data_IF_248615737827
#
_entry.id   IF_248615737827
#
_cell.length_a   1.000
_cell.length_b   1.000
_cell.length_c   1.000
_cell.angle_alpha   90.00
_cell.angle_beta   90.00
_cell.angle_gamma   90.00
#
_symmetry.space_group_name_H-M   'P 1'
#
loop_
_entity.id
_entity.type
_entity.pdbx_description
1 polymer ?
#
# COMPACT_ATOMS: atom_id res chain seq x y z
N UNK A 1 -37.28 -38.10 30.87
CA UNK A 1 -37.09 -38.10 29.16
C UNK A 1 -35.71 -38.72 29.57
N UNK A 2 -35.13 -39.86 29.19
CA UNK A 2 -34.08 -40.36 29.31
C UNK A 2 -33.12 -39.84 29.02
N UNK A 3 -31.74 -39.28 29.39
CA UNK A 3 -30.58 -38.45 28.76
C UNK A 3 -29.81 -39.04 27.78
N UNK A 4 -29.86 -40.39 27.55
CA UNK A 4 -29.93 -40.97 26.33
C UNK A 4 -30.32 -40.57 25.21
N UNK A 5 -31.31 -40.23 24.88
CA UNK A 5 -32.51 -39.95 23.95
C UNK A 5 -32.16 -38.26 23.61
N UNK A 6 -31.88 -37.68 24.40
CA UNK A 6 -31.51 -36.01 24.54
C UNK A 6 -30.21 -36.07 23.79
N UNK A 7 -29.38 -36.87 24.39
CA UNK A 7 -27.50 -36.95 23.74
C UNK A 7 -27.45 -37.51 22.33
N UNK A 8 -28.71 -38.42 22.00
CA UNK A 8 -28.62 -38.43 20.96
C UNK A 8 -29.35 -37.93 19.60
N UNK A 9 -30.24 -36.91 19.81
CA UNK A 9 -30.76 -35.68 19.45
C UNK A 9 -29.62 -34.48 18.80
N UNK A 10 -29.17 -34.74 20.21
CA UNK A 10 -27.88 -33.46 19.92
C UNK A 10 -26.90 -33.98 19.08
N UNK A 11 -26.40 -34.72 19.20
CA UNK A 11 -25.19 -35.18 18.76
C UNK A 11 -25.83 -35.17 16.94
N UNK A 12 -26.78 -35.56 15.85
CA UNK A 12 -27.81 -35.66 15.36
C UNK A 12 -27.97 -34.30 15.16
N UNK A 13 -28.05 -33.74 15.58
CA UNK A 13 -28.60 -32.01 15.35
C UNK A 13 -27.45 -31.66 15.11
N UNK A 14 -25.61 -31.66 15.76
CA UNK A 14 -24.31 -30.83 15.51
C UNK A 14 -24.34 -31.67 14.09
N UNK A 15 -24.57 -33.23 13.98
CA UNK A 15 -24.25 -33.51 12.82
C UNK A 15 -24.44 -33.02 11.44
N UNK A 16 -26.34 -32.48 11.75
CA UNK A 16 -26.85 -31.68 10.40
C UNK A 16 -26.53 -30.87 10.21
N UNK A 17 -25.61 -29.71 11.12
CA UNK A 17 -25.22 -28.77 11.16
C UNK A 17 -23.61 -28.59 10.02
N UNK A 18 -23.07 -29.92 10.22
CA UNK A 18 -21.88 -29.95 10.09
C UNK A 18 -21.89 -30.64 7.61
N UNK A 19 -23.52 -30.67 7.59
CA UNK A 19 -23.66 -31.19 6.73
C UNK A 19 -24.00 -29.41 5.25
N UNK A 20 -24.02 -28.76 6.21
CA UNK A 20 -24.87 -27.62 5.48
C UNK A 20 -23.51 -26.91 4.24
N UNK A 21 -23.71 -27.37 3.21
CA UNK A 21 -22.50 -26.58 2.34
C UNK A 21 -22.37 -25.42 2.27
N UNK A 22 -21.08 -25.22 2.89
CA UNK A 22 -20.41 -23.64 2.69
C UNK A 22 -20.83 -23.16 1.70
N UNK A 23 -21.61 -22.92 0.72
CA UNK A 23 -21.44 -22.16 -0.43
C UNK A 23 -20.25 -20.99 -0.08
N UNK A 24 -19.38 -21.19 -0.25
CA UNK A 24 -18.22 -19.94 -0.42
C UNK A 24 -18.84 -19.63 -1.77
N UNK A 25 -19.52 -18.74 -2.16
CA UNK A 25 -19.57 -17.20 -3.23
C UNK A 25 -17.91 -16.91 -3.19
N UNK A 26 -17.14 -17.81 -3.49
CA UNK A 26 -16.32 -16.94 -4.25
C UNK A 26 -16.77 -15.64 -5.03
N UNK A 27 -16.01 -14.71 -4.85
CA UNK A 27 -16.20 -13.34 -5.42
C UNK A 27 -15.84 -13.29 -6.91
N UNK A 28 -16.71 -14.05 -7.76
CA UNK A 28 -15.93 -14.47 -9.45
C UNK A 28 -15.35 -12.48 -9.78
N UNK A 29 -14.45 -12.10 -9.34
CA UNK A 29 -13.73 -11.53 -9.82
C UNK A 29 -13.87 -11.07 -11.03
N UNK A 30 -14.31 -9.94 -12.05
CA UNK A 30 -14.48 -10.32 -13.39
C UNK A 30 -13.24 -9.83 -13.97
N UNK A 31 -12.03 -10.97 -14.89
CA UNK A 31 -11.11 -11.30 -15.05
C UNK A 31 -10.22 -9.52 -15.67
N UNK A 32 -11.68 -9.07 -16.10
CA UNK A 32 -11.02 -7.50 -16.76
C UNK A 32 -12.38 -6.60 -16.61
N UNK A 33 -12.04 -5.69 -15.35
CA UNK A 33 -13.01 -4.94 -14.92
C UNK A 33 -12.86 -3.26 -15.31
N UNK A 34 -13.34 -2.51 -16.00
CA UNK A 34 -12.67 -1.67 -16.25
C UNK A 34 -13.35 -0.28 -15.58
N UNK A 35 -13.18 0.42 -15.10
CA UNK A 35 -13.80 1.84 -14.61
C UNK A 35 -13.62 3.47 -15.36
N UNK A 36 -14.36 4.22 -15.81
CA UNK A 36 -14.39 4.79 -16.48
C UNK A 36 -14.45 6.47 -15.23
N UNK A 37 -14.28 7.49 -15.02
CA UNK A 37 -14.41 8.37 -14.34
C UNK A 37 -13.84 9.92 -15.14
N UNK A 38 -14.52 10.61 -15.17
CA UNK A 38 -14.16 12.72 -15.14
C UNK A 38 -13.38 12.85 -14.17
N UNK A 39 -12.03 12.66 -14.64
CA UNK A 39 -10.64 13.36 -13.66
C UNK A 39 -11.11 15.15 -13.30
N UNK A 40 -11.14 15.68 -14.45
CA UNK A 40 -11.66 17.12 -14.51
C UNK A 40 -11.84 17.39 -15.82
N UNK A 41 -12.25 18.78 -15.53
CA UNK A 41 -12.21 19.94 -16.69
C UNK A 41 -12.01 21.42 -16.29
N UNK A 42 -11.35 21.68 -17.63
CA UNK A 42 -11.18 22.94 -17.29
C UNK A 42 -11.65 23.99 -18.82
N UNK A 43 -11.83 25.16 -18.98
CA UNK A 43 -12.38 25.73 -17.34
C UNK A 43 -13.37 25.24 -16.88
N UNK A 44 -13.67 25.21 -15.86
CA UNK A 44 -14.77 24.93 -15.19
C UNK A 44 -15.36 26.27 -14.15
N UNK A 45 -16.74 26.39 -14.56
CA UNK A 45 -17.72 25.91 -15.28
C UNK A 45 -16.92 25.99 -16.93
N UNK A 46 -17.49 25.30 -17.51
CA UNK A 46 -16.58 25.60 -19.45
C UNK A 46 -17.91 26.45 -20.17
N UNK A 47 -17.00 27.63 -20.38
CA UNK A 47 -17.26 28.76 -21.06
C UNK A 47 -17.91 28.66 -22.29
N UNK A 48 -19.47 29.26 -22.63
CA UNK A 48 -20.45 29.67 -23.35
C UNK A 48 -19.32 30.19 -24.91
N UNK A 49 -19.55 29.68 -26.04
CA UNK A 49 -18.50 29.94 -27.09
C UNK A 49 -16.96 29.54 -26.95
N UNK A 50 -16.76 28.59 -26.45
CA UNK A 50 -14.85 28.90 -25.94
C UNK A 50 -14.77 27.17 -25.74
N UNK A 51 -13.37 26.62 -26.08
CA UNK A 51 -13.41 24.74 -25.42
C UNK A 51 -13.07 24.58 -24.24
N UNK A 52 -13.80 23.50 -24.17
CA UNK A 52 -13.49 22.75 -22.61
C UNK A 52 -12.71 21.96 -22.82
N UNK A 53 -11.12 21.72 -22.21
CA UNK A 53 -10.67 20.15 -21.75
C UNK A 53 -11.37 19.13 -21.14
N UNK A 54 -11.80 18.37 -21.07
CA UNK A 54 -11.78 17.49 -20.30
C UNK A 54 -10.76 15.83 -19.91
N UNK A 55 -10.56 15.42 -18.90
CA UNK A 55 -9.90 14.42 -18.79
C UNK A 55 -10.54 13.39 -18.00
N UNK A 56 -10.50 12.35 -18.42
CA UNK A 56 -11.24 11.11 -18.26
C UNK A 56 -10.07 9.71 -18.05
N UNK A 57 -10.45 9.28 -17.13
CA UNK A 57 -9.20 8.64 -16.44
C UNK A 57 -9.99 6.83 -16.44
N UNK A 58 -9.30 5.83 -16.92
CA UNK A 58 -9.95 4.69 -17.63
C UNK A 58 -8.70 3.67 -17.07
N UNK A 59 -9.62 3.00 -15.88
CA UNK A 59 -8.53 2.36 -14.68
C UNK A 59 -9.23 0.75 -14.88
N UNK A 60 -8.06 -0.05 -14.62
CA UNK A 60 -7.97 -1.24 -14.81
C UNK A 60 -8.24 -1.93 -12.97
N UNK A 61 -10.10 -2.14 -12.77
CA UNK A 61 -9.83 -2.86 -11.32
C UNK A 61 -9.97 -3.79 -11.28
N UNK A 62 -9.96 -4.89 -12.30
CA UNK A 62 -10.26 -6.45 -12.00
C UNK A 62 -8.78 -7.03 -11.60
N UNK A 63 -8.91 -8.15 -11.70
CA UNK A 63 -7.92 -9.28 -11.13
C UNK A 63 -6.59 -9.39 -11.84
N UNK A 64 -7.51 -9.10 -13.97
CA UNK A 64 -6.66 -9.63 -14.76
C UNK A 64 -6.44 -8.41 -15.96
N UNK A 65 -5.21 -8.70 -16.98
CA UNK A 65 -4.89 -7.40 -17.76
C UNK A 65 -5.93 -7.61 -18.78
N UNK A 66 -6.01 -5.93 -18.74
CA UNK A 66 -7.30 -5.64 -19.97
C UNK A 66 -6.49 -5.22 -20.77
N UNK A 67 -6.45 -6.19 -22.31
CA UNK A 67 -5.78 -6.11 -23.89
C UNK A 67 -6.90 -4.81 -24.44
N UNK A 68 -6.04 -4.49 -25.68
CA UNK A 68 -6.90 -3.58 -26.66
C UNK A 68 -7.87 -2.79 -26.17
N UNK A 69 -7.77 -2.04 -24.64
CA UNK A 69 -8.50 -1.63 -24.28
C UNK A 69 -8.55 0.47 -25.39
N UNK A 70 -9.96 0.40 -25.48
CA UNK A 70 -10.52 1.64 -26.13
C UNK A 70 -11.52 2.11 -25.74
N UNK A 71 -11.51 3.22 -25.65
CA UNK A 71 -12.22 4.75 -25.81
C UNK A 71 -12.96 5.64 -26.67
N UNK A 72 -13.98 5.82 -26.19
CA UNK A 72 -14.56 6.74 -27.15
C UNK A 72 -15.39 7.43 -26.89
N UNK A 73 -15.04 9.17 -27.02
CA UNK A 73 -16.33 10.10 -26.64
C UNK A 73 -17.35 10.47 -27.40
N UNK A 74 -18.62 10.74 -26.63
CA UNK A 74 -19.92 11.34 -27.74
C UNK A 74 -20.21 12.14 -26.96
N UNK A 75 -20.35 13.85 -27.18
CA UNK A 75 -20.76 14.86 -26.79
C UNK A 75 -21.92 15.08 -27.05
N UNK A 76 -23.11 15.49 -25.88
CA UNK A 76 -23.83 15.80 -26.89
C UNK A 76 -24.81 17.85 -26.75
N UNK A 77 -25.37 17.74 -27.84
CA UNK A 77 -25.37 19.28 -27.43
C UNK A 77 -25.80 20.09 -26.05
N UNK A 78 -25.28 20.90 -25.96
CA UNK A 78 -23.98 22.17 -26.63
C UNK A 78 -22.94 21.46 -26.56
N UNK A 79 -22.28 20.10 -26.58
CA UNK A 79 -20.95 20.36 -26.60
C UNK A 79 -20.34 19.34 -27.91
N UNK A 80 -19.41 19.82 -28.51
CA UNK A 80 -18.94 19.18 -29.76
C UNK A 80 -17.49 19.50 -29.51
N UNK A 81 -17.01 18.25 -29.85
CA UNK A 81 -15.61 17.36 -30.53
C UNK A 81 -14.71 18.72 -31.61
N UNK A 82 -13.72 18.49 -30.83
CA UNK A 82 -12.72 19.91 -31.28
C UNK A 82 -12.92 19.35 -33.37
N UNK A 83 -12.13 17.70 -33.24
CA UNK A 83 -12.54 16.88 -34.34
C UNK A 83 -12.91 15.47 -34.24
N UNK A 84 -13.94 14.89 -35.27
CA UNK A 84 -14.12 13.83 -35.05
C UNK A 84 -13.42 12.75 -34.96
N UNK A 85 -12.00 12.78 -35.30
CA UNK A 85 -11.17 12.33 -35.31
C UNK A 85 -10.45 11.74 -34.17
N UNK A 86 -10.98 12.56 -33.00
CA UNK A 86 -9.99 12.34 -32.10
C UNK A 86 -11.29 11.78 -30.52
N UNK A 87 -12.39 11.40 -31.45
CA UNK A 87 -13.29 10.99 -30.36
C UNK A 87 -12.81 9.44 -30.16
N UNK A 88 -12.47 8.55 -31.13
CA UNK A 88 -11.80 7.48 -30.31
C UNK A 88 -10.49 7.56 -30.10
N UNK A 89 -9.81 6.71 -29.24
CA UNK A 89 -8.63 6.39 -28.71
C UNK A 89 -8.13 5.17 -27.94
N UNK A 90 -7.35 4.75 -28.82
CA UNK A 90 -6.45 3.11 -28.48
C UNK A 90 -5.69 3.38 -27.10
N UNK A 91 -6.33 3.05 -26.34
CA UNK A 91 -5.20 3.08 -24.72
C UNK A 91 -4.46 2.00 -24.69
N UNK A 92 -4.35 0.51 -25.75
CA UNK A 92 -3.43 -0.59 -25.67
C UNK A 92 -4.06 -0.94 -24.26
N UNK A 93 -2.90 -1.50 -23.63
CA UNK A 93 -2.88 -2.69 -22.51
C UNK A 93 -2.98 -2.48 -21.16
N UNK A 94 -3.77 -2.57 -20.51
CA UNK A 94 -3.64 -1.96 -18.95
C UNK A 94 -3.77 -2.50 -18.15
N UNK A 95 -2.73 -3.03 -17.06
CA UNK A 95 -2.42 -3.90 -16.09
C UNK A 95 -3.37 -3.96 -15.03
N UNK A 96 -3.74 -4.75 -14.23
CA UNK A 96 -4.41 -4.66 -12.92
C UNK A 96 -3.77 -3.27 -12.24
N UNK A 97 -4.94 -2.55 -11.76
CA UNK A 97 -4.23 -1.57 -10.74
C UNK A 97 -4.21 -0.24 -11.28
N UNK A 98 -3.98 0.01 -12.78
CA UNK A 98 -3.09 0.35 -13.44
C UNK A 98 -4.27 1.41 -14.46
N UNK A 99 -4.54 2.65 -14.48
CA UNK A 99 -5.03 3.88 -15.05
C UNK A 99 -4.42 4.52 -16.33
N UNK A 100 -5.29 4.90 -16.63
CA UNK A 100 -4.67 5.92 -18.17
C UNK A 100 -5.53 6.95 -17.88
N UNK A 101 -4.75 8.07 -18.58
CA UNK A 101 -5.86 9.78 -18.65
C UNK A 101 -5.63 9.70 -20.01
N UNK A 102 -6.83 10.56 -20.56
CA UNK A 102 -6.62 10.95 -21.93
C UNK A 102 -7.76 12.09 -21.91
N UNK A 103 -7.05 13.39 -22.10
CA UNK A 103 -7.71 14.74 -22.31
C UNK A 103 -8.31 14.56 -24.02
N UNK A 104 -9.72 15.02 -24.10
CA UNK A 104 -10.62 15.43 -25.07
C UNK A 104 -10.75 16.74 -24.84
N UNK A 105 -10.58 17.71 -26.29
CA UNK A 105 -11.18 19.40 -26.47
C UNK A 105 -12.74 19.05 -26.86
N UNK A 106 -13.58 19.93 -26.20
CA UNK A 106 -14.56 19.92 -26.23
C UNK A 106 -15.22 21.67 -27.13
N UNK A 107 -15.31 21.79 -27.85
CA UNK A 107 -16.36 23.50 -28.19
C UNK A 107 -17.46 23.13 -27.51
N UNK A 108 -18.24 24.34 -26.81
CA UNK A 108 -19.31 24.73 -26.15
C UNK A 108 -19.75 26.00 -27.09
N UNK A 109 -21.20 25.11 -27.69
CA UNK A 109 -22.05 26.19 -28.53
C UNK A 109 -22.51 27.53 -28.10
N UNK A 110 -22.12 28.88 -28.69
CA UNK A 110 -22.28 30.07 -28.87
C UNK A 110 -23.82 30.18 -28.14
N UNK A 111 -24.97 29.13 -28.26
CA UNK A 111 -25.99 29.10 -27.98
C UNK A 111 -26.69 28.62 -26.53
N UNK A 112 -25.25 27.56 -25.91
CA UNK A 112 -25.83 26.61 -25.04
C UNK A 112 -26.42 28.11 -24.18
N UNK A 113 -27.22 27.18 -22.77
CA UNK A 113 -27.64 27.76 -22.13
C UNK A 113 -26.65 27.18 -20.59
N UNK A 114 -26.50 28.24 -19.67
CA UNK A 114 -26.09 27.64 -18.84
C UNK A 114 -26.60 26.16 -17.34
N UNK A 115 -26.02 26.10 -17.23
CA UNK A 115 -26.48 24.55 -16.94
C UNK A 115 -25.67 23.49 -16.39
N UNK A 116 -26.02 22.01 -16.45
CA UNK A 116 -25.41 20.83 -16.54
C UNK A 116 -25.79 20.36 -17.50
N UNK A 117 -25.08 19.76 -18.39
CA UNK A 117 -24.21 19.18 -19.67
C UNK A 117 -24.10 17.61 -19.68
N UNK A 118 -24.65 16.72 -20.72
CA UNK A 118 -24.07 15.64 -20.11
C UNK A 118 -23.29 15.12 -21.39
N UNK A 119 -22.62 14.38 -21.54
CA UNK A 119 -22.14 13.26 -22.42
C UNK A 119 -21.71 11.87 -22.30
N UNK A 120 -21.51 11.30 -23.06
CA UNK A 120 -21.28 9.56 -22.94
C UNK A 120 -19.95 9.64 -23.50
N UNK A 121 -19.36 8.69 -22.73
CA UNK A 121 -18.33 7.76 -22.76
C UNK A 121 -18.40 6.24 -23.23
N UNK A 122 -17.78 5.70 -24.29
CA UNK A 122 -18.04 4.59 -24.56
C UNK A 122 -16.45 3.92 -24.38
N UNK A 123 -16.72 2.63 -23.72
CA UNK A 123 -15.11 2.04 -23.86
C UNK A 123 -15.85 0.42 -23.81
N UNK A 124 -14.12 -0.44 -24.70
CA UNK A 124 -14.79 -1.57 -24.48
C UNK A 124 -13.00 -2.32 -24.05
N UNK A 125 -12.82 -3.38 -23.63
CA UNK A 125 -11.39 -4.12 -23.28
C UNK A 125 -11.69 -5.35 -25.08
N UNK A 126 -10.68 -5.04 -25.12
CA UNK A 126 -10.23 -6.53 -25.91
C UNK A 126 -11.67 -7.45 -27.23
N UNK A 127 -12.26 -6.50 -28.08
CA UNK A 127 -13.46 -7.11 -28.91
C UNK A 127 -14.55 -7.44 -28.34
N UNK A 128 -14.77 -7.07 -26.66
CA UNK A 128 -15.66 -7.51 -25.88
C UNK A 128 -16.80 -6.47 -25.84
N UNK A 129 -18.04 -6.69 -25.59
CA UNK A 129 -19.42 -5.51 -25.34
C UNK A 129 -18.45 -4.02 -25.28
N UNK A 130 -19.12 -2.99 -26.31
CA UNK A 130 -19.31 -1.65 -26.20
C UNK A 130 -20.10 -1.47 -24.69
N UNK A 131 -19.01 -0.79 -23.22
CA UNK A 131 -19.73 -0.36 -22.06
C UNK A 131 -20.31 1.18 -22.81
N UNK A 132 -20.65 2.01 -21.58
CA UNK A 132 -21.53 3.11 -21.56
C UNK A 132 -21.93 3.65 -20.26
N UNK A 133 -20.95 4.96 -19.70
CA UNK A 133 -20.92 5.57 -18.39
C UNK A 133 -21.17 7.46 -19.11
N UNK A 134 -22.38 7.88 -18.47
CA UNK A 134 -22.85 9.33 -19.13
C UNK A 134 -22.23 10.03 -17.94
N UNK A 135 -21.71 10.92 -17.87
CA UNK A 135 -20.94 11.80 -17.50
C UNK A 135 -21.38 13.75 -17.82
N UNK A 136 -21.43 14.28 -16.48
CA UNK A 136 -21.93 15.67 -16.80
C UNK A 136 -20.65 16.52 -16.43
N UNK A 137 -20.77 18.00 -17.13
CA UNK A 137 -20.32 19.13 -16.84
C UNK A 137 -20.71 20.48 -16.82
N UNK A 138 -20.88 21.10 -15.82
CA UNK A 138 -21.20 22.97 -15.68
C UNK A 138 -20.43 23.58 -16.84
N UNK A 139 -21.86 23.74 -17.76
CA UNK A 139 -21.68 24.65 -18.46
C UNK A 139 -21.85 26.74 -17.95
N UNK A 140 -21.15 27.62 -17.99
CA UNK A 140 -22.01 28.84 -18.09
C UNK A 140 -21.38 29.97 -17.97
N UNK A 141 -21.04 30.87 -16.95
CA UNK A 141 -20.38 31.97 -17.11
C UNK A 141 -19.12 31.55 -15.83
N UNK A 142 -17.94 32.29 -16.10
CA UNK A 142 -17.30 32.36 -15.07
C UNK A 142 -17.15 32.78 -13.59
N UNK A 143 -17.91 34.05 -13.61
CA UNK A 143 -18.15 34.77 -12.62
C UNK A 143 -19.14 33.76 -11.73
N UNK A 144 -18.19 32.92 -11.14
CA UNK A 144 -19.00 31.85 -9.79
C UNK A 144 -19.25 32.65 -8.17
N UNK A 145 -20.26 32.87 -7.98
CA UNK A 145 -21.15 33.14 -6.54
C UNK A 145 -21.21 31.87 -6.16
N UNK A 146 -20.26 31.01 -5.48
CA UNK A 146 -21.13 30.06 -4.97
C UNK A 146 -20.60 30.13 -3.24
N UNK A 147 -21.46 29.45 -2.89
CA UNK A 147 -20.81 29.64 -0.65
C UNK A 147 -20.72 28.18 -0.37
N UNK A 148 -20.27 27.33 -1.39
CA UNK A 148 -19.40 25.65 -0.79
C UNK A 148 -18.25 25.64 -0.21
N UNK A 149 -17.94 25.42 0.72
CA UNK A 149 -16.94 25.17 1.30
C UNK A 149 -16.05 24.18 1.41
N UNK A 150 -14.83 23.89 0.99
CA UNK A 150 -13.70 22.65 1.03
C UNK A 150 -13.27 22.71 2.62
N UNK A 151 -13.33 21.24 2.61
CA UNK A 151 -12.71 20.80 3.70
C UNK A 151 -11.47 19.55 3.30
N UNK A 152 -10.84 19.33 4.05
CA UNK A 152 -9.61 18.11 4.24
C UNK A 152 -10.15 17.27 4.78
N UNK A 153 -10.31 16.29 4.07
CA UNK A 153 -11.32 14.75 4.87
C UNK A 153 -10.13 14.09 5.25
N UNK A 154 -9.78 13.86 4.53
CA UNK A 154 -8.70 12.55 4.30
C UNK A 154 -7.05 12.81 3.71
N UNK A 155 -6.04 12.00 4.46
CA UNK A 155 -4.76 12.38 3.40
C UNK A 155 -4.04 10.89 4.10
N UNK A 156 -3.82 10.25 2.68
CA UNK A 156 -2.94 9.14 2.68
C UNK A 156 -1.90 8.91 1.67
N UNK A 157 -0.93 7.91 2.52
CA UNK A 157 0.42 8.55 1.62
C UNK A 157 1.02 6.87 1.30
N UNK A 158 1.88 6.52 0.40
CA UNK A 158 2.11 5.36 0.22
C UNK A 158 3.58 5.26 -0.01
N UNK A 159 4.71 5.31 0.49
CA UNK A 159 4.04 4.61 2.08
C UNK A 159 3.81 5.34 2.98
N UNK A 160 3.22 4.81 4.04
CA UNK A 160 2.83 5.75 5.04
C UNK A 160 4.04 6.42 5.89
N UNK A 161 5.27 5.67 6.40
CA UNK A 161 6.15 6.77 6.50
C UNK A 161 7.34 6.17 5.70
N UNK A 162 8.00 6.99 5.24
CA UNK A 162 9.11 7.04 4.17
C UNK A 162 10.60 7.00 4.61
N UNK A 163 11.54 6.45 3.78
CA UNK A 163 13.18 6.44 4.14
C UNK A 163 13.55 7.72 3.77
N UNK A 164 14.75 7.96 3.84
CA UNK A 164 15.62 8.85 3.24
C UNK A 164 15.75 8.50 1.81
N UNK A 165 15.61 8.74 0.34
CA UNK A 165 16.39 8.15 -0.94
C UNK A 165 14.53 7.62 -1.00
N UNK A 166 13.10 7.56 -0.28
CA UNK A 166 12.17 6.42 -0.90
C UNK A 166 11.58 7.67 -1.78
N UNK A 167 10.63 6.99 -3.05
CA UNK A 167 9.69 8.13 -3.47
C UNK A 167 7.82 7.37 -2.92
N UNK A 168 7.39 8.23 -3.44
CA UNK A 168 5.92 7.56 -3.48
C UNK A 168 5.29 8.57 -3.90
N UNK A 169 4.02 8.39 -3.40
CA UNK A 169 2.71 9.74 -3.27
C UNK A 169 1.81 9.56 -2.28
N UNK A 170 1.56 10.94 -1.99
CA UNK A 170 0.27 11.37 -1.21
C UNK A 170 -1.01 11.70 -2.02
N UNK A 171 -1.97 11.42 -1.58
CA UNK A 171 -3.20 11.72 -1.58
C UNK A 171 -3.97 12.08 -0.68
N UNK A 172 -4.74 13.74 -1.22
CA UNK A 172 -5.41 14.44 -0.14
C UNK A 172 -6.99 14.16 -0.83
N UNK A 173 -7.91 13.42 -0.05
CA UNK A 173 -9.24 13.86 -0.07
C UNK A 173 -9.82 15.00 0.27
N UNK A 174 -10.43 15.70 -0.96
CA UNK A 174 -11.29 17.24 -0.33
C UNK A 174 -12.80 16.80 -0.62
N UNK A 175 -13.48 17.94 0.27
CA UNK A 175 -14.73 17.96 0.55
C UNK A 175 -15.35 19.05 0.48
N UNK A 176 -16.57 18.57 -0.04
CA UNK A 176 -17.17 19.95 0.03
C UNK A 176 -18.37 19.76 1.40
N UNK A 177 -18.32 20.61 1.87
CA UNK A 177 -19.29 20.28 4.18
C UNK A 177 -20.28 21.04 3.31
N UNK A 178 -21.02 21.92 2.41
CA UNK A 178 -22.24 21.82 2.38
C UNK A 178 -23.17 20.91 2.69
N UNK A 179 -23.75 21.34 3.14
CA UNK A 179 -25.36 20.15 3.17
C UNK A 179 -26.37 20.10 2.63
N UNK A 180 -26.70 21.55 1.94
CA UNK A 180 -27.47 21.68 0.97
C UNK A 180 -27.30 22.32 -0.81
N UNK A 181 -28.11 22.50 -1.40
CA UNK A 181 -27.87 23.20 -2.90
C UNK A 181 -28.00 24.43 -3.28
N UNK A 182 -28.63 24.78 -2.16
CA UNK A 182 -28.32 26.78 -2.21
C UNK A 182 -28.66 26.80 -0.64
N UNK A 183 -28.55 28.31 -0.70
CA UNK A 183 -28.35 29.25 0.72
C UNK A 183 -28.90 30.56 -0.01
N UNK A 184 -29.86 30.68 1.36
CA UNK A 184 -30.42 32.18 1.00
C UNK A 184 -29.66 33.09 1.83
N UNK A 185 -29.11 34.26 1.44
CA UNK A 185 -28.23 35.09 2.80
C UNK A 185 -28.70 36.68 1.79
N UNK A 186 -29.21 37.29 2.68
CA UNK A 186 -29.92 38.57 2.04
C UNK A 186 -30.90 38.89 1.62
N UNK A 187 -31.68 37.62 1.11
CA UNK A 187 -33.13 37.75 0.28
C UNK A 187 -32.36 36.95 -0.89
N UNK A 188 -31.04 36.88 -1.33
CA UNK A 188 -30.63 36.77 -2.41
C UNK A 188 -30.23 34.95 -2.66
N UNK A 189 -30.61 34.18 -3.21
CA UNK A 189 -30.14 32.58 -3.47
C UNK A 189 -28.85 32.00 -4.02
N UNK A 190 -28.27 31.47 -3.22
CA UNK A 190 -26.50 31.52 -3.68
C UNK A 190 -26.70 29.65 -3.98
N UNK A 191 -25.71 29.12 -4.67
CA UNK A 191 -25.22 28.01 -5.06
C UNK A 191 -24.03 27.79 -4.30
N UNK A 192 -24.36 26.36 -3.57
CA UNK A 192 -23.33 25.83 -2.11
C UNK A 192 -22.48 24.70 -3.54
N UNK A 193 -21.93 24.61 -4.45
CA UNK A 193 -21.06 24.03 -5.00
C UNK A 193 -19.42 25.20 -4.29
N UNK A 194 -18.66 24.01 -4.33
CA UNK A 194 -17.31 24.46 -4.12
C UNK A 194 -16.56 24.32 -5.77
N UNK A 195 -15.88 25.13 -5.64
CA UNK A 195 -14.99 25.13 -6.94
C UNK A 195 -13.49 25.50 -6.85
N UNK A 196 -12.85 24.01 -6.93
CA UNK A 196 -11.03 24.14 -6.76
C UNK A 196 -11.01 24.78 -8.28
N UNK A 197 -10.18 25.89 -8.11
CA UNK A 197 -9.73 26.21 -9.45
C UNK A 197 -8.26 25.92 -9.33
N UNK A 198 -7.42 25.80 -8.22
CA UNK A 198 -5.90 25.18 -8.40
C UNK A 198 -5.54 24.73 -7.26
N UNK A 199 -4.47 23.61 -6.84
CA UNK A 199 -3.92 23.24 -6.15
C UNK A 199 -2.54 23.04 -5.98
N UNK A 200 -1.73 23.80 -5.21
CA UNK A 200 -0.28 23.40 -5.18
C UNK A 200 0.36 23.30 -3.91
N UNK A 201 0.83 21.98 -4.16
CA UNK A 201 1.79 21.32 -2.72
C UNK A 201 3.35 21.84 -2.58
N UNK A 202 3.93 22.54 -1.87
CA UNK A 202 4.69 22.62 -1.26
C UNK A 202 5.81 21.95 0.24
N UNK A 203 7.17 21.73 -0.01
CA UNK A 203 7.49 20.64 0.68
C UNK A 203 8.70 21.68 1.48
N UNK A 204 8.83 21.08 2.84
CA UNK A 204 10.33 21.52 3.34
C UNK A 204 11.74 21.07 2.59
N UNK A 205 12.98 21.63 2.89
CA UNK A 205 13.88 21.14 2.05
C UNK A 205 13.93 19.31 2.26
N UNK A 206 14.54 19.51 0.98
CA UNK A 206 14.95 17.52 0.95
C UNK A 206 13.76 16.61 0.50
N UNK A 207 12.98 17.57 0.08
CA UNK A 207 11.30 16.65 -0.21
C UNK A 207 10.93 17.14 -1.88
N UNK A 208 11.18 16.65 -2.42
CA UNK A 208 10.99 16.91 -4.08
C UNK A 208 8.85 16.84 -4.63
N UNK A 209 8.48 17.40 -4.79
CA UNK A 209 6.88 17.68 -4.97
C UNK A 209 7.17 17.86 -6.62
N UNK A 210 6.01 16.35 -7.33
CA UNK A 210 5.65 16.70 -8.35
C UNK A 210 4.14 16.61 -8.43
N UNK A 211 3.30 17.10 -8.95
CA UNK A 211 1.89 16.98 -9.37
C UNK A 211 1.82 16.25 -10.80
N UNK A 212 0.74 15.15 -10.50
CA UNK A 212 0.50 14.18 -10.98
C UNK A 212 -0.26 14.77 -12.21
N UNK A 213 -1.50 15.63 -11.59
CA UNK A 213 -2.19 16.26 -12.41
C UNK A 213 -2.78 17.74 -11.96
N UNK A 214 -2.72 19.08 -12.69
CA UNK A 214 -3.34 20.04 -12.28
C UNK A 214 -5.03 19.77 -11.54
N UNK A 215 -5.35 20.13 -10.84
CA UNK A 215 -6.79 19.61 -10.15
C UNK A 215 -7.17 21.24 -10.32
N UNK A 216 -8.25 21.26 -11.08
CA UNK A 216 -10.14 21.98 -11.05
C UNK A 216 -10.75 21.32 -11.01
N UNK A 217 -12.04 21.74 -10.44
CA UNK A 217 -13.27 21.25 -10.25
C UNK A 217 -14.20 21.52 -9.83
N UNK A 218 -15.28 21.44 -9.88
CA UNK A 218 -16.24 22.15 -8.99
C UNK A 218 -17.14 20.54 -8.06
N UNK A 219 -17.28 20.69 -6.82
CA UNK A 219 -17.93 19.80 -6.24
C UNK A 219 -19.18 20.25 -5.58
N UNK A 220 -20.41 19.69 -5.47
CA UNK A 220 -21.54 19.60 -5.31
C UNK A 220 -21.50 19.56 -4.07
N UNK A 221 -22.41 19.67 -3.28
CA UNK A 221 -22.99 19.44 -1.87
C UNK A 221 -22.95 17.69 -1.11
N UNK A 222 -21.49 17.61 -0.36
CA UNK A 222 -21.15 16.42 0.10
C UNK A 222 -19.86 15.66 -1.10
N UNK A 223 -19.87 16.25 -1.73
CA UNK A 223 -18.79 15.48 -3.30
C UNK A 223 -17.54 15.59 -2.76
N UNK A 224 -16.52 14.34 -3.31
CA UNK A 224 -14.85 14.76 -2.30
C UNK A 224 -14.79 14.48 -4.16
N UNK A 225 -13.18 15.09 -3.86
CA UNK A 225 -12.19 14.93 -5.02
C UNK A 225 -11.02 14.39 -4.03
N UNK A 226 -10.08 13.68 -5.10
CA UNK A 226 -8.65 13.22 -4.43
C UNK A 226 -8.18 13.98 -5.64
N UNK A 227 -6.81 14.88 -4.63
CA UNK A 227 -5.90 14.87 -5.60
C UNK A 227 -4.62 14.68 -5.34
N UNK A 228 -3.29 14.22 -5.88
CA UNK A 228 -2.42 12.87 -5.60
C UNK A 228 -0.93 13.43 -6.16
N UNK A 229 0.31 14.07 -4.96
CA UNK A 229 1.14 14.32 -5.48
C UNK A 229 2.38 13.49 -5.41
N UNK A 230 3.52 12.98 -6.31
CA UNK A 230 4.33 12.68 -6.24
C UNK A 230 5.01 13.10 -5.16
N UNK A 231 5.94 12.35 -4.32
CA UNK A 231 6.90 12.86 -3.21
C UNK A 231 8.54 12.09 -3.54
N UNK A 232 9.42 12.51 -3.94
CA UNK A 232 10.92 12.01 -3.64
C UNK A 232 11.44 12.50 -2.64
N UNK A 233 12.32 11.62 -1.76
CA UNK A 233 13.06 12.00 -0.40
C UNK A 233 14.25 12.32 -0.67
N UNK A 234 15.06 13.08 0.01
CA UNK A 234 16.50 13.49 -0.63
C UNK A 234 17.25 12.23 0.08
N UNK A 235 18.34 11.79 0.08
CA UNK A 235 18.94 10.71 0.69
C UNK A 235 19.60 10.62 1.75
N UNK A 236 19.58 12.08 1.80
CA UNK A 236 20.43 13.07 3.37
C UNK A 236 19.51 13.38 4.25
N UNK A 237 18.13 12.90 3.81
CA UNK A 237 16.82 13.69 4.62
C UNK A 237 17.15 13.07 6.16
N UNK A 238 16.75 14.19 7.07
CA UNK A 238 16.96 13.52 8.43
C UNK A 238 15.38 13.05 8.75
N UNK A 239 15.91 11.87 9.40
CA UNK A 239 14.47 11.29 10.15
C UNK A 239 14.16 12.18 11.10
N UNK A 240 12.57 12.08 11.21
CA UNK A 240 11.41 13.31 12.22
C UNK A 240 10.39 12.94 11.18
N UNK A 241 9.64 14.19 11.64
CA UNK A 241 8.32 14.70 11.06
C UNK A 241 9.28 15.92 10.42
N UNK A 242 8.26 15.95 8.48
CA UNK A 242 8.86 17.16 7.56
C UNK A 242 6.97 17.13 7.57
N UNK A 243 7.52 18.44 6.92
CA UNK A 243 6.23 19.29 6.64
C UNK A 243 5.62 19.64 5.43
N UNK A 244 4.53 19.10 5.03
CA UNK A 244 4.01 19.60 3.21
C UNK A 244 2.94 20.80 3.74
N UNK A 245 2.77 21.67 2.88
CA UNK A 245 1.92 22.76 2.61
C UNK A 245 0.53 22.65 1.58
N UNK A 246 -0.15 22.34 1.62
CA UNK A 246 -1.07 22.20 0.59
C UNK A 246 -2.07 23.45 0.70
N UNK A 247 -1.98 24.65 -0.36
CA UNK A 247 -2.53 25.39 -0.95
C UNK A 247 -3.55 25.25 -1.70
N UNK A 248 -5.06 25.18 -1.36
CA UNK A 248 -6.13 25.32 -2.55
C UNK A 248 -6.61 26.76 -3.12
N UNK A 249 -6.30 26.86 -4.24
CA UNK A 249 -7.41 28.26 -4.58
C UNK A 249 -8.65 28.07 -5.13
N UNK A 250 -9.55 28.85 -5.08
CA UNK A 250 -10.93 28.79 -5.01
C UNK A 250 -11.30 30.07 -6.30
N UNK A 251 -12.09 29.99 -7.59
CA UNK A 251 -12.49 31.48 -7.83
C UNK A 251 -13.65 31.74 -7.43
N UNK A 252 -14.11 30.96 -6.56
CA UNK A 252 -15.40 31.44 -5.94
C UNK A 252 -15.16 31.97 -4.30
N UNK A 253 -15.44 33.46 -4.03
CA UNK A 253 -15.84 33.56 -2.73
C UNK A 253 -14.45 33.10 -1.62
N UNK A 254 -13.01 33.82 -1.86
CA UNK A 254 -12.69 33.53 -0.47
C UNK A 254 -11.96 32.33 0.81
N UNK A 255 -12.01 31.11 -0.31
CA UNK A 255 -11.18 30.01 0.34
C UNK A 255 -9.90 29.84 -0.05
N UNK A 256 -8.92 31.10 0.11
CA UNK A 256 -7.43 30.32 0.15
C UNK A 256 -7.31 29.23 1.54
N UNK A 257 -7.37 28.15 1.04
CA UNK A 257 -7.71 26.98 1.95
C UNK A 257 -6.02 26.52 1.95
N UNK A 258 -5.27 26.29 3.43
CA UNK A 258 -3.97 25.85 3.26
C UNK A 258 -3.85 25.23 4.42
N UNK A 259 -3.09 23.66 4.52
CA UNK A 259 -3.04 23.23 5.30
C UNK A 259 -1.98 22.70 5.12
N UNK A 260 -1.00 22.62 6.73
CA UNK A 260 0.14 21.86 7.10
C UNK A 260 0.02 20.39 7.46
N UNK A 261 0.38 19.99 6.76
CA UNK A 261 0.63 18.24 6.64
C UNK A 261 2.32 18.06 6.93
N UNK A 262 1.50 16.67 8.03
CA UNK A 262 3.16 16.56 8.54
C UNK A 262 2.90 14.97 7.90
N UNK A 263 4.52 14.61 7.41
CA UNK A 263 5.20 13.54 6.64
C UNK A 263 6.38 12.80 7.57
N UNK A 264 6.20 11.84 7.59
CA UNK A 264 7.36 10.79 8.65
C UNK A 264 8.10 10.37 7.72
N UNK A 265 9.44 10.58 8.63
CA UNK A 265 10.72 9.99 7.55
C UNK A 265 11.42 9.03 8.88
N UNK A 266 11.74 8.10 8.49
CA UNK A 266 12.47 6.66 9.62
C UNK A 266 13.78 6.17 8.83
N UNK A 267 14.55 6.51 9.40
CA UNK A 267 15.98 6.03 9.11
C UNK A 267 15.91 4.36 9.74
N UNK A 268 15.17 3.91 10.51
CA UNK A 268 15.25 2.62 11.16
C UNK A 268 15.18 1.65 10.23
N UNK A 269 15.99 0.79 10.28
CA UNK A 269 16.23 -0.51 9.36
C UNK A 269 15.37 -1.75 9.95
N UNK A 270 15.00 -2.97 9.36
CA UNK A 270 14.86 -4.24 10.26
C UNK A 270 15.92 -4.40 11.30
N UNK A 271 16.01 -5.04 12.18
CA UNK A 271 16.61 -5.53 12.95
C UNK A 271 16.54 -6.90 13.20
N UNK A 272 18.06 -7.48 12.76
CA UNK A 272 18.37 -9.00 13.16
C UNK A 272 19.19 -8.93 15.07
N UNK A 273 18.62 -9.89 15.20
CA UNK A 273 18.52 -10.22 17.14
C UNK A 273 19.36 -11.46 17.03
N UNK A 274 20.42 -12.07 17.10
CA UNK A 274 21.42 -12.95 17.55
C UNK A 274 20.30 -13.40 18.47
N UNK A 275 20.22 -14.99 18.79
CA UNK A 275 19.51 -15.68 19.93
C UNK A 275 20.52 -16.15 20.31
N UNK A 276 20.98 -17.32 19.31
CA UNK A 276 22.48 -17.98 20.15
C UNK A 276 23.79 -17.44 19.23
N UNK A 277 24.56 -17.94 19.99
CA UNK A 277 26.47 -17.83 19.15
C UNK A 277 26.09 -18.86 18.13
N UNK A 278 26.53 -19.16 16.95
CA UNK A 278 26.57 -19.57 15.59
C UNK A 278 27.82 -20.89 15.74
N UNK A 279 27.26 -21.82 15.70
CA UNK A 279 28.65 -23.08 16.21
C UNK A 279 28.37 -24.05 15.17
N UNK A 280 29.52 -24.66 15.09
CA UNK A 280 29.46 -26.02 14.50
C UNK A 280 29.85 -27.29 15.03
N UNK A 281 29.33 -28.32 14.74
CA UNK A 281 29.89 -29.52 15.45
C UNK A 281 30.71 -30.27 14.33
N UNK A 282 31.52 -31.06 14.06
CA UNK A 282 31.98 -31.55 12.86
C UNK A 282 31.51 -31.28 12.01
N UNK A 283 31.55 -29.75 11.19
CA UNK A 283 30.93 -29.36 10.64
C UNK A 283 29.35 -29.01 10.48
N UNK A 284 28.83 -29.29 11.07
CA UNK A 284 27.04 -29.35 10.76
C UNK A 284 26.48 -28.26 12.11
N UNK A 285 25.58 -27.75 12.14
CA UNK A 285 25.26 -26.85 12.94
C UNK A 285 23.77 -26.06 11.95
N UNK A 286 23.09 -25.12 13.04
CA UNK A 286 22.08 -24.55 13.03
C UNK A 286 22.36 -23.05 13.45
N UNK A 287 21.91 -22.63 13.26
CA UNK A 287 21.77 -20.79 13.72
C UNK A 287 20.28 -20.29 13.39
N UNK A 288 20.21 -19.46 14.43
CA UNK A 288 18.82 -18.84 14.66
C UNK A 288 18.79 -17.83 15.32
N UNK A 289 18.24 -17.12 14.38
CA UNK A 289 18.20 -15.40 15.23
C UNK A 289 16.24 -14.92 14.77
N UNK A 290 16.09 -13.71 15.44
CA UNK A 290 14.84 -13.21 15.53
C UNK A 290 15.15 -11.60 14.77
N UNK A 291 14.60 -11.92 13.44
CA UNK A 291 13.81 -10.78 12.38
C UNK A 291 12.93 -9.67 13.39
N UNK A 292 13.21 -8.68 13.38
CA UNK A 292 12.02 -7.38 14.13
C UNK A 292 12.08 -6.45 13.26
N UNK A 293 10.71 -5.67 12.57
CA UNK A 293 10.11 -4.99 11.90
C UNK A 293 9.81 -3.58 13.59
N UNK A 294 11.53 -2.94 13.21
CA UNK A 294 11.47 -2.09 14.41
C UNK A 294 11.04 -0.59 13.72
N UNK A 295 10.28 -0.57 12.60
CA UNK A 295 9.50 0.76 11.60
C UNK A 295 7.98 1.01 12.15
N UNK A 296 7.42 2.18 11.81
CA UNK A 296 6.52 2.59 12.39
C UNK A 296 5.47 1.93 10.95
N UNK A 297 5.55 1.84 9.86
CA UNK A 297 4.81 0.89 8.77
C UNK A 297 5.19 -0.51 8.66
N UNK A 298 4.15 -1.06 7.99
CA UNK A 298 4.20 -2.64 7.48
C UNK A 298 5.36 -2.56 6.18
N UNK A 299 6.13 -3.08 6.54
CA UNK A 299 7.11 -4.02 5.33
C UNK A 299 6.44 -5.16 4.37
N UNK A 300 6.97 -5.26 3.63
CA UNK A 300 6.63 -6.08 2.09
C UNK A 300 7.81 -6.73 2.17
N UNK A 301 6.72 -7.76 0.99
CA UNK A 301 8.59 -8.82 0.43
C UNK A 301 9.44 -9.12 1.40
N UNK A 302 9.14 -9.08 2.37
CA UNK A 302 10.64 -9.57 3.55
C UNK A 302 11.44 -10.59 3.07
N UNK A 303 12.58 -10.86 2.61
CA UNK A 303 13.53 -12.25 2.80
C UNK A 303 14.10 -12.31 3.33
N UNK A 304 14.98 -13.01 4.09
CA UNK A 304 16.20 -13.15 5.01
C UNK A 304 17.36 -14.30 4.11
N UNK A 305 18.45 -13.81 3.81
CA UNK A 305 19.85 -14.25 3.43
C UNK A 305 20.37 -14.40 4.42
N UNK A 306 21.06 -15.84 4.85
CA UNK A 306 22.54 -15.53 5.57
C UNK A 306 23.32 -15.79 4.55
N UNK A 307 24.67 -15.48 4.78
CA UNK A 307 25.96 -15.62 4.01
C UNK A 307 27.79 -15.71 4.74
N UNK A 308 27.74 -16.50 4.94
CA UNK A 308 29.47 -17.24 5.73
C UNK A 308 30.00 -17.69 4.38
N UNK A 309 31.69 -17.21 4.54
CA UNK A 309 32.13 -18.01 3.48
C UNK A 309 32.58 -19.02 4.03
N UNK A 310 32.65 -20.02 3.16
CA UNK A 310 32.98 -21.66 3.78
C UNK A 310 31.96 -22.36 4.19
N UNK A 311 30.54 -21.81 3.99
CA UNK A 311 29.12 -22.32 5.16
C UNK A 311 28.24 -22.55 3.85
N UNK A 312 27.58 -23.23 3.33
CA UNK A 312 26.40 -23.77 2.72
C UNK A 312 25.09 -23.72 3.70
N UNK A 313 24.10 -22.64 3.73
CA UNK A 313 23.07 -22.62 4.41
C UNK A 313 21.60 -23.62 3.65
N UNK A 314 20.66 -24.35 4.91
CA UNK A 314 19.58 -24.78 4.02
C UNK A 314 18.44 -24.50 5.11
N UNK A 315 17.08 -23.79 4.33
CA UNK A 315 17.74 -23.32 2.96
C UNK A 315 18.55 -21.86 2.81
N UNK A 316 18.67 -21.57 1.42
CA UNK A 316 19.41 -20.71 1.09
C UNK A 316 18.97 -19.05 1.21
N UNK A 317 17.58 -19.07 1.73
CA UNK A 317 16.83 -17.92 2.31
C UNK A 317 15.33 -18.52 2.61
N UNK A 318 14.86 -17.55 3.37
CA UNK A 318 14.14 -16.75 4.23
C UNK A 318 13.30 -16.32 3.86
N UNK A 319 11.46 -16.39 3.10
CA UNK A 319 10.77 -15.46 2.58
C UNK A 319 9.77 -15.47 3.59
N UNK A 320 9.73 -14.63 4.89
CA UNK A 320 9.05 -13.77 5.49
C UNK A 320 7.43 -13.52 5.19
N UNK A 321 7.50 -12.58 3.88
CA UNK A 321 6.61 -12.18 3.50
C UNK A 321 6.25 -10.56 3.86
N UNK A 322 5.42 -10.06 4.28
CA UNK A 322 4.56 -9.25 4.69
C UNK A 322 5.13 -9.09 6.67
N UNK A 323 5.75 -8.01 7.46
CA UNK A 323 5.61 -7.92 8.56
C UNK A 323 4.89 -6.53 9.33
N UNK A 324 3.87 -6.64 9.77
CA UNK A 324 3.42 -5.27 10.34
C UNK A 324 4.63 -4.47 11.59
N UNK A 325 4.77 -3.78 11.99
CA UNK A 325 5.18 -2.37 12.91
C UNK A 325 5.18 -3.78 14.27
N UNK A 326 6.15 -3.31 14.89
CA UNK A 326 6.76 -4.58 15.90
C UNK A 326 6.48 -6.10 15.60
N UNK A 327 6.53 -6.80 14.39
CA UNK A 327 6.30 -7.87 14.72
C UNK A 327 7.82 -8.15 14.39
N UNK A 328 7.82 -9.46 15.24
CA UNK A 328 9.60 -10.46 15.12
C UNK A 328 8.85 -11.47 14.70
N UNK A 329 10.00 -12.29 14.13
CA UNK A 329 10.21 -13.76 13.61
C UNK A 329 11.62 -13.89 13.80
N UNK A 330 11.11 -15.43 14.53
CA UNK A 330 12.65 -16.31 14.85
C UNK A 330 12.48 -17.37 13.29
N UNK A 331 13.82 -17.08 12.69
CA UNK A 331 14.08 -17.79 11.49
C UNK A 331 15.72 -18.99 12.10
N UNK A 332 15.39 -20.13 11.55
CA UNK A 332 16.67 -21.06 11.73
C UNK A 332 17.12 -21.27 10.03
N UNK A 333 18.27 -21.52 10.23
CA UNK A 333 18.83 -22.40 8.84
C UNK A 333 20.00 -23.34 9.51
N UNK A 334 19.88 -23.91 8.70
CA UNK A 334 21.18 -25.44 8.97
C UNK A 334 22.06 -25.08 8.36
N UNK A 335 23.39 -25.01 8.96
CA UNK A 335 24.31 -24.50 8.19
C UNK A 335 25.43 -25.73 8.04
N UNK A 336 26.17 -25.76 6.98
CA UNK A 336 26.98 -27.18 6.61
C UNK A 336 28.37 -26.23 6.15
N UNK A 337 29.40 -26.71 6.68
CA UNK A 337 30.76 -26.60 6.51
C UNK A 337 31.46 -27.14 4.98
N UNK A 338 31.80 -25.92 4.36
CA UNK A 338 32.65 -26.90 3.09
C UNK A 338 33.95 -26.22 2.99
N UNK A 339 34.24 -25.82 3.55
CA UNK A 339 35.58 -25.35 3.30
C UNK A 339 36.38 -25.64 5.00
N UNK A 340 37.77 -26.23 5.11
CA UNK A 340 38.22 -26.32 6.44
C UNK A 340 38.71 -25.04 7.39
N UNK A 341 38.46 -23.94 6.75
CA UNK A 341 38.45 -22.44 7.73
C UNK A 341 37.73 -21.44 7.19
N UNK A 342 36.65 -21.05 8.06
CA UNK A 342 36.23 -20.10 8.38
C UNK A 342 36.51 -18.81 9.32
N UNK A 343 37.07 -17.72 8.40
CA UNK A 343 37.63 -16.76 8.98
C UNK A 343 36.76 -15.63 9.25
N UNK A 344 35.63 -15.47 8.15
CA UNK A 344 34.96 -14.39 7.85
C UNK A 344 33.57 -14.51 9.04
N UNK A 345 33.08 -13.19 9.56
CA UNK A 345 31.58 -13.32 10.32
C UNK A 345 30.52 -13.67 9.87
N UNK A 346 29.58 -14.27 10.05
CA UNK A 346 28.22 -14.62 9.20
C UNK A 346 27.49 -13.41 8.83
N UNK A 347 26.97 -13.19 8.23
CA UNK A 347 25.98 -11.98 7.69
C UNK A 347 25.13 -12.22 6.90
N UNK A 348 24.14 -11.43 7.84
CA UNK A 348 22.34 -11.45 8.06
C UNK A 348 22.02 -10.89 6.73
N UNK A 349 21.71 -10.69 5.38
CA UNK A 349 20.71 -9.46 4.63
C UNK A 349 19.36 -10.25 4.93
N UNK A 350 18.74 -8.84 4.82
CA UNK A 350 17.22 -8.68 5.18
C UNK A 350 17.19 -7.71 3.85
N UNK A 351 16.79 -8.26 2.93
CA UNK A 351 15.83 -7.52 1.55
C UNK A 351 14.29 -7.02 2.02
N UNK A 352 13.46 -6.32 1.63
CA UNK A 352 12.56 -5.95 1.88
C UNK A 352 11.94 -4.72 1.20
N UNK A 353 10.29 -4.17 1.01
CA UNK A 353 9.94 -3.09 0.55
C UNK A 353 9.48 -2.55 1.27
N UNK A 354 9.46 -0.72 1.16
CA UNK A 354 8.59 -0.12 1.72
C UNK A 354 7.69 0.69 0.77
N UNK A 355 6.51 0.23 0.61
CA UNK A 355 5.81 0.94 -0.56
C UNK A 355 6.40 0.12 -1.97
N UNK A 356 6.80 1.25 -3.17
CA UNK A 356 7.27 0.43 -4.27
C UNK A 356 9.04 0.86 -3.94
N UNK A 357 9.66 0.95 -2.70
CA UNK A 357 10.87 1.35 -3.22
C UNK A 357 11.58 0.11 -2.26
N UNK A 358 12.67 -0.70 -2.75
CA UNK A 358 13.50 -1.79 -2.48
C UNK A 358 14.64 -1.27 -1.11
N UNK A 359 14.42 -2.16 -0.35
CA UNK A 359 15.59 -1.46 0.94
C UNK A 359 16.34 -3.01 1.10
N UNK A 360 17.27 -2.92 1.57
CA UNK A 360 18.08 -4.23 2.19
C UNK A 360 19.41 -3.53 2.85
N UNK A 361 19.60 -4.60 4.47
CA UNK A 361 19.80 -4.04 5.24
C UNK A 361 20.69 -5.29 5.68
N UNK A 362 22.01 -5.24 6.03
CA UNK A 362 23.10 -6.23 6.51
C UNK A 362 23.83 -5.91 7.95
N UNK A 363 23.48 -7.34 8.38
CA UNK A 363 24.04 -7.53 10.20
C UNK A 363 25.38 -8.59 9.69
N UNK A 364 26.05 -8.17 10.43
CA UNK A 364 27.54 -8.60 10.92
C UNK A 364 26.94 -9.72 12.41
N UNK A 365 27.44 -11.10 12.34
CA UNK A 365 26.83 -11.02 13.84
C UNK A 365 28.41 -12.72 13.73
N UNK A 366 28.64 -12.75 15.25
CA UNK A 366 29.92 -13.57 15.48
C UNK A 366 30.43 -14.63 14.28
N UNK A 367 31.48 -14.88 14.26
CA UNK A 367 32.15 -16.10 13.55
C UNK A 367 31.88 -17.32 13.81
N UNK A 368 31.11 -18.24 13.25
CA UNK A 368 31.38 -19.89 14.09
C UNK A 368 32.29 -20.50 15.07
N UNK A 369 31.66 -20.75 16.38
CA UNK A 369 32.63 -21.88 16.99
C UNK A 369 32.53 -22.69 16.47
N UNK A 370 33.95 -24.01 15.79
CA UNK A 370 33.81 -24.70 15.26
C UNK A 370 34.25 -25.55 16.79
N UNK A 371 33.87 -27.22 17.03
CA UNK A 371 33.97 -27.61 17.48
C UNK A 371 33.84 -29.27 16.90
N UNK A 372 34.87 -29.62 17.49
CA UNK A 372 35.38 -31.20 17.00
C UNK A 372 35.34 -32.15 18.42
N UNK A 373 34.00 -33.08 18.24
CA UNK A 373 33.97 -34.05 19.18
C UNK A 373 34.33 -35.32 18.85
N UNK A 374 35.59 -35.82 19.88
CA UNK A 374 36.33 -36.22 19.57
C UNK A 374 35.77 -38.04 19.45
N UNK A 375 35.58 -38.43 18.68
CA UNK A 375 34.74 -40.06 18.65
C UNK A 375 35.35 -40.77 19.29
N UNK A 376 36.67 -40.24 20.35
CA UNK A 376 36.84 -41.86 21.33
C UNK A 376 36.40 -41.09 22.81
N UNK A 377 35.42 -40.16 22.82
CA UNK A 377 35.58 -39.45 24.62
C UNK A 377 33.78 -39.85 25.14
N UNK A 378 34.20 -41.26 25.33
CA UNK A 378 33.51 -41.33 26.67
C UNK A 378 33.57 -40.37 27.52
N UNK A 379 32.76 -39.44 27.91
CA UNK A 379 33.40 -37.99 28.24
C UNK A 379 33.31 -38.35 29.89
N UNK A 380 35.07 -37.73 30.04
CA UNK A 380 35.38 -37.88 31.53
C UNK A 380 34.82 -37.10 32.66
N UNK A 381 33.78 -36.93 32.27
CA UNK A 381 32.89 -36.02 33.14
C UNK A 381 31.61 -37.15 33.64
N UNK A 382 31.28 -37.61 32.38
CA UNK A 382 30.32 -39.51 33.04
C UNK A 382 31.03 -40.35 33.58
N UNK A 383 32.29 -40.62 33.24
CA UNK A 383 33.22 -41.19 34.28
C UNK A 383 33.45 -41.09 35.64
N UNK A 384 33.32 -39.39 35.48
CA UNK A 384 33.60 -38.84 37.28
C UNK A 384 32.19 -38.73 38.15
N UNK A 385 31.36 -38.58 37.07
CA UNK A 385 29.59 -39.00 37.82
C UNK A 385 29.38 -40.10 37.78
N UNK A 386 29.77 -41.24 37.51
CA UNK A 386 29.90 -42.78 37.68
C UNK A 386 30.42 -42.64 38.67
N UNK A 387 32.26 -43.07 38.98
CA UNK A 387 32.79 -42.63 40.10
C UNK A 387 32.23 -42.11 41.57
N UNK A 388 31.67 -40.81 40.91
CA UNK A 388 31.08 -40.44 42.43
C UNK A 388 30.14 -40.60 42.77
N UNK A 389 28.95 -41.49 42.25
CA UNK A 389 28.02 -42.21 42.23
C UNK A 389 28.45 -43.81 43.51
N UNK A 390 29.46 -44.33 42.56
CA UNK A 390 29.85 -45.26 42.66
C UNK A 390 30.86 -45.38 44.45
N UNK A 391 31.17 -43.72 44.94
CA UNK A 391 31.48 -43.83 46.12
C UNK A 391 30.41 -43.62 47.18
N UNK A 392 29.51 -42.80 46.73
CA UNK A 392 28.08 -42.42 47.28
C UNK A 392 27.13 -43.81 47.88
N UNK A 393 27.15 -44.57 47.30
CA UNK A 393 26.55 -46.20 48.00
C UNK A 393 27.02 -46.47 49.16
N UNK A 394 28.02 -46.64 48.59
CA UNK A 394 29.06 -47.24 49.97
C UNK A 394 29.16 -46.20 51.20
N UNK A 395 28.90 -44.95 51.36
CA UNK A 395 29.29 -44.05 52.33
C UNK A 395 27.47 -44.09 53.16
N UNK A 396 26.71 -43.84 52.30
CA UNK A 396 25.42 -44.38 52.45
C UNK A 396 24.85 -45.85 52.92
N UNK A 397 25.40 -46.19 52.84
CA UNK A 397 25.53 -47.77 53.36
C UNK A 397 26.19 -47.78 55.16
N UNK A 398 27.41 -47.26 54.99
CA UNK A 398 27.87 -47.48 56.13
C UNK A 398 27.51 -46.11 57.42
N UNK A 399 26.77 -45.23 56.63
CA UNK A 399 26.09 -44.33 57.53
C UNK A 399 24.59 -45.21 58.02
N UNK A 400 24.11 -45.59 57.30
CA UNK A 400 22.92 -46.67 57.62
C UNK A 400 22.84 -47.57 58.66
N UNK A 401 24.30 -48.23 58.97
CA UNK A 401 24.78 -49.16 60.01
C UNK A 401 25.35 -48.33 61.50
N UNK A 402 25.57 -47.30 61.22
CA UNK A 402 26.22 -46.91 62.85
C UNK A 402 24.72 -45.70 63.25
N UNK A 403 23.44 -46.02 63.06
CA UNK A 403 22.56 -45.43 63.64
C UNK A 403 21.70 -46.35 64.14
#
# INVERSE_FOLDING_TARGET
MNYRKALTYISLMILLIALTPINSTAAVSSPNTLDVSVMRYSPSPAEIGQYVDVWIKIENIGSGEAEDVSIEMFPEYPLALDSSSNAAKNIGRLKPDTASVHKYRLYVDEKAKSGSVEFDIRYQPEDSIWLKNTFEIKVGSTAYDSKGSIELEEVSAEPEVFSPGDSGTITFTLKNSATTHSVTIDGEEYDTNAHVQSSSLTADEGIKVSSISDTSGLLGPGDKMDITYNLEMDEQLCAGTHYLNLAIKSNSHIYDCNWEIPVKIDNADVKVIPTITPSLVNGEGTIEFDVANIRQNTLYSVNVIPEAEGIEFSPREYFVGTMEPDELFSIQFEANQVTENITQPLEITVEYRNGMNEHQTTSQMETFKTVQEDENGISNIAVAALALVGLLIPAAVLYRRKN
#
